data_IF_429177390201
#
_entry.id   IF_429177390201
#
_cell.length_a   1.000
_cell.length_b   1.000
_cell.length_c   1.000
_cell.angle_alpha   90.00
_cell.angle_beta   90.00
_cell.angle_gamma   90.00
#
_symmetry.space_group_name_H-M   'P 1'
#
loop_
_entity.id
_entity.type
_entity.pdbx_description
1 polymer ?
#
# COMPACT_ATOMS: atom_id res chain seq x y z
N UNK A 1 20.34 32.58 -28.02
CA UNK A 1 20.53 33.56 -26.64
C UNK A 1 19.09 34.17 -26.74
N UNK A 2 18.44 34.20 -25.80
CA UNK A 2 17.02 34.91 -25.14
C UNK A 2 17.01 35.12 -23.91
N UNK A 3 17.70 36.57 -23.74
CA UNK A 3 17.10 36.51 -22.29
C UNK A 3 16.28 36.61 -21.68
N UNK A 4 15.99 35.69 -20.15
CA UNK A 4 14.81 35.95 -19.87
C UNK A 4 14.45 37.14 -19.08
N UNK A 5 13.55 38.21 -19.58
CA UNK A 5 13.08 39.74 -18.24
C UNK A 5 12.76 38.91 -16.92
N UNK A 6 13.04 39.13 -16.43
CA UNK A 6 13.16 39.28 -14.36
C UNK A 6 11.72 40.31 -14.68
N UNK A 7 10.70 39.69 -14.16
CA UNK A 7 10.01 41.30 -13.90
C UNK A 7 10.10 41.73 -12.25
N UNK A 8 10.36 42.77 -12.63
CA UNK A 8 10.66 43.88 -11.41
C UNK A 8 9.58 43.64 -10.35
N UNK A 9 9.59 43.42 -9.25
CA UNK A 9 8.76 43.88 -8.26
C UNK A 9 8.76 45.06 -7.81
N UNK A 10 7.44 45.57 -8.26
CA UNK A 10 7.54 47.40 -7.51
C UNK A 10 7.38 47.13 -5.95
N UNK A 11 8.29 47.43 -5.06
CA UNK A 11 8.14 47.84 -4.11
C UNK A 11 7.76 48.78 -4.05
N UNK A 12 6.52 48.95 -3.81
CA UNK A 12 5.42 49.73 -3.18
C UNK A 12 5.04 50.22 -1.66
N UNK A 13 6.24 50.57 -1.21
CA UNK A 13 6.75 51.24 0.21
C UNK A 13 5.53 52.09 0.28
N UNK A 14 4.33 51.70 0.81
CA UNK A 14 3.39 52.47 2.07
C UNK A 14 4.22 53.37 2.79
N UNK A 15 4.31 55.24 2.58
CA UNK A 15 4.62 55.66 3.10
C UNK A 15 3.80 56.03 3.67
N UNK A 16 3.01 56.01 5.02
CA UNK A 16 1.72 56.74 6.21
C UNK A 16 2.52 58.20 5.89
N UNK A 17 1.77 58.66 5.06
CA UNK A 17 1.60 59.89 5.28
C UNK A 17 0.48 60.16 5.95
N UNK A 18 0.74 60.60 6.93
CA UNK A 18 -0.14 61.27 7.94
C UNK A 18 0.01 62.83 7.71
N UNK A 19 -1.63 62.74 7.13
CA UNK A 19 -2.50 63.85 6.70
C UNK A 19 -2.81 64.56 8.30
N UNK A 20 -2.36 64.78 8.67
CA UNK A 20 -2.63 65.45 10.09
C UNK A 20 -3.85 66.66 9.47
N UNK A 21 -5.15 65.96 9.09
CA UNK A 21 -5.97 67.12 9.27
C UNK A 21 -6.81 67.52 10.55
N UNK A 22 -6.62 68.95 10.81
CA UNK A 22 -6.87 69.20 11.83
C UNK A 22 -8.51 69.15 12.06
N UNK A 23 -8.81 67.97 12.69
CA UNK A 23 -10.07 68.05 13.53
C UNK A 23 -10.72 69.05 14.39
N UNK A 24 -11.35 69.92 13.89
CA UNK A 24 -11.96 71.15 14.45
C UNK A 24 -12.98 70.45 15.54
N UNK A 25 -12.54 70.81 17.28
CA UNK A 25 -13.46 70.63 18.51
C UNK A 25 -15.09 69.44 18.42
N UNK A 26 -14.76 68.31 17.61
CA UNK A 26 -15.61 67.47 17.59
C UNK A 26 -15.56 66.53 18.60
N UNK A 27 -14.03 66.64 18.52
CA UNK A 27 -13.75 65.02 19.58
C UNK A 27 -13.01 65.14 20.23
N UNK A 28 -13.30 66.26 21.11
CA UNK A 28 -12.66 66.94 22.55
C UNK A 28 -12.34 66.13 23.70
N UNK A 29 -13.19 65.44 23.44
CA UNK A 29 -13.19 64.09 24.90
C UNK A 29 -12.82 62.40 24.11
N UNK A 30 -12.33 62.35 22.81
CA UNK A 30 -12.03 61.43 21.89
C UNK A 30 -13.12 61.02 21.41
N UNK A 31 -12.11 60.20 20.30
CA UNK A 31 -12.83 59.44 19.43
C UNK A 31 -14.07 58.46 18.98
N UNK A 32 -15.08 58.19 19.00
CA UNK A 32 -15.89 57.46 18.87
C UNK A 32 -15.99 56.12 17.76
N UNK A 33 -14.92 55.34 17.59
CA UNK A 33 -14.94 54.28 16.76
C UNK A 33 -15.71 53.29 16.66
N UNK A 34 -16.36 52.79 15.99
CA UNK A 34 -17.47 51.74 15.23
C UNK A 34 -16.51 50.72 15.32
N UNK A 35 -16.88 49.16 15.09
CA UNK A 35 -16.21 47.89 14.67
C UNK A 35 -15.30 48.35 13.86
N UNK A 36 -14.11 47.31 13.77
CA UNK A 36 -13.34 47.09 13.05
C UNK A 36 -14.14 46.40 11.69
N UNK A 37 -14.00 46.43 10.41
CA UNK A 37 -13.97 46.26 9.20
C UNK A 37 -13.01 46.10 8.57
N UNK A 38 -13.15 44.76 7.78
CA UNK A 38 -12.01 43.81 6.99
C UNK A 38 -11.99 44.98 5.90
N UNK A 39 -11.46 45.62 5.41
CA UNK A 39 -11.35 46.39 4.53
C UNK A 39 -10.33 45.99 3.16
N UNK A 40 -9.06 44.90 3.19
CA UNK A 40 -8.59 44.52 2.26
C UNK A 40 -8.55 42.82 3.23
N UNK A 41 -8.83 41.62 2.75
CA UNK A 41 -8.73 40.53 3.16
C UNK A 41 -7.33 40.52 2.86
N UNK A 42 -7.06 39.60 4.40
CA UNK A 42 -5.85 38.58 4.12
C UNK A 42 -5.36 37.54 3.34
N UNK A 43 -4.22 37.53 2.27
CA UNK A 43 -4.20 36.42 1.84
C UNK A 43 -3.00 35.65 2.24
N UNK A 44 -2.81 34.28 1.63
CA UNK A 44 -1.55 33.68 2.51
C UNK A 44 0.38 33.84 2.74
N UNK A 45 0.63 34.68 1.86
CA UNK A 45 1.38 35.85 1.67
C UNK A 45 1.20 37.04 1.97
N UNK A 46 0.15 37.81 2.56
CA UNK A 46 0.03 39.18 2.09
C UNK A 46 -1.19 39.29 3.57
N UNK A 47 -0.37 40.67 4.65
CA UNK A 47 -0.95 40.98 5.47
C UNK A 47 -2.68 41.65 5.25
N UNK A 48 -3.71 41.83 5.49
CA UNK A 48 -5.09 42.07 5.17
C UNK A 48 -4.73 43.59 6.02
N UNK A 49 -6.25 44.15 6.02
CA UNK A 49 -5.87 45.35 6.74
C UNK A 49 -7.36 45.70 7.21
N UNK A 50 -8.04 46.02 8.63
CA UNK A 50 -9.42 46.33 8.96
C UNK A 50 -9.30 47.60 9.06
N UNK A 51 -10.35 48.58 9.13
CA UNK A 51 -10.49 49.57 9.47
C UNK A 51 -11.71 50.21 10.06
N UNK A 52 -11.48 51.22 10.73
CA UNK A 52 -12.81 51.62 11.68
C UNK A 52 -12.65 53.58 11.71
N UNK A 53 -14.14 53.78 11.63
CA UNK A 53 -14.55 55.09 11.34
C UNK A 53 -14.73 55.68 12.78
N UNK A 54 -14.37 57.22 13.19
CA UNK A 54 -15.24 57.84 14.12
C UNK A 54 -16.93 58.18 13.53
N UNK A 55 -17.15 57.89 14.42
CA UNK A 55 -18.88 58.49 13.78
C UNK A 55 -19.16 60.10 14.07
N UNK A 56 -18.06 60.49 14.62
CA UNK A 56 -18.42 62.24 14.55
C UNK A 56 -17.39 62.76 13.82
N UNK A 57 -16.17 62.38 13.44
CA UNK A 57 -15.23 63.36 12.28
C UNK A 57 -14.76 62.55 11.32
N UNK A 58 -15.13 61.26 10.92
CA UNK A 58 -15.01 60.13 9.95
C UNK A 58 -13.00 59.80 9.89
N UNK A 59 -12.66 60.25 11.07
CA UNK A 59 -11.26 59.92 11.08
C UNK A 59 -11.17 58.24 11.36
N UNK A 60 -10.56 57.72 9.83
CA UNK A 60 -10.01 56.30 10.09
C UNK A 60 -9.03 55.64 10.35
N UNK A 61 -9.21 54.53 11.29
CA UNK A 61 -8.03 53.80 12.25
C UNK A 61 -7.77 52.70 11.19
N UNK A 62 -6.32 52.23 10.67
CA UNK A 62 -6.29 50.78 10.49
C UNK A 62 -5.46 50.38 11.24
N UNK A 63 -5.76 48.69 10.97
CA UNK A 63 -4.20 47.96 11.76
C UNK A 63 -4.64 46.55 10.73
N UNK A 64 -3.49 46.05 10.53
CA UNK A 64 -2.96 45.06 10.24
C UNK A 64 -4.02 43.46 9.87
N UNK A 65 -4.27 43.05 9.44
CA UNK A 65 -4.65 40.97 9.43
C UNK A 65 -3.47 40.74 9.29
N UNK A 66 -3.30 39.55 10.32
CA UNK A 66 -1.89 38.86 9.80
C UNK A 66 -2.50 37.85 8.86
N UNK A 67 -1.58 38.20 8.02
CA UNK A 67 -1.81 36.98 6.52
C UNK A 67 -1.74 35.21 6.87
N UNK A 68 -2.89 34.95 6.43
CA UNK A 68 -3.34 33.50 6.62
C UNK A 68 -2.38 31.89 6.30
N UNK A 69 -1.25 32.31 5.93
CA UNK A 69 -0.64 31.23 5.84
C UNK A 69 -0.95 30.62 4.50
N UNK A 70 -0.34 29.39 3.59
CA UNK A 70 -0.69 28.37 3.14
C UNK A 70 -1.42 27.45 3.59
N UNK A 71 -2.61 26.56 3.26
CA UNK A 71 -2.94 25.47 3.76
C UNK A 71 -2.93 24.35 2.20
N UNK A 72 -1.76 23.78 2.41
CA UNK A 72 -1.81 22.73 1.70
C UNK A 72 -2.26 21.34 1.74
N UNK A 73 -3.41 21.07 0.89
CA UNK A 73 -4.18 19.75 0.95
C UNK A 73 -2.88 18.02 0.89
N UNK A 74 -3.51 16.88 0.56
CA UNK A 74 -2.67 16.12 -0.05
C UNK A 74 -1.62 16.14 -0.90
N UNK A 75 -0.40 15.32 -1.22
CA UNK A 75 0.54 15.57 -2.29
C UNK A 75 0.05 14.80 -3.50
N UNK A 76 0.03 14.85 -4.95
CA UNK A 76 -0.55 14.28 -5.77
C UNK A 76 0.74 14.23 -7.05
N UNK A 77 1.10 13.06 -7.68
CA UNK A 77 2.09 12.86 -8.11
C UNK A 77 1.49 13.49 -9.67
N UNK A 78 2.82 13.95 -9.92
CA UNK A 78 2.81 14.50 -11.88
C UNK A 78 4.05 15.06 -12.30
N UNK A 79 3.99 15.52 -13.31
CA UNK A 79 5.30 15.45 -14.13
C UNK A 79 5.51 16.86 -14.82
N UNK A 80 6.48 17.58 -14.27
CA UNK A 80 7.07 18.80 -14.40
C UNK A 80 8.37 18.37 -15.03
N UNK A 81 8.88 19.59 -16.21
CA UNK A 81 9.76 19.06 -16.84
C UNK A 81 10.26 18.10 -16.84
N UNK A 82 9.58 16.86 -17.66
CA UNK A 82 10.32 15.49 -17.68
C UNK A 82 10.65 14.76 -16.22
N UNK A 83 10.66 15.59 -14.80
CA UNK A 83 11.00 15.39 -13.91
C UNK A 83 9.31 14.25 -13.15
N UNK A 84 9.18 13.57 -12.23
CA UNK A 84 8.05 13.35 -11.11
C UNK A 84 7.97 14.12 -10.26
N UNK A 85 7.40 14.72 -9.68
CA UNK A 85 7.28 15.41 -8.19
C UNK A 85 5.94 15.38 -7.97
N UNK A 86 6.06 16.02 -6.62
CA UNK A 86 4.38 15.92 -5.78
C UNK A 86 4.02 17.05 -5.58
N UNK A 87 2.86 17.49 -6.27
CA UNK A 87 2.17 18.83 -6.07
C UNK A 87 1.24 18.35 -4.48
N UNK A 88 1.50 19.65 -3.92
CA UNK A 88 0.02 19.98 -2.94
C UNK A 88 -0.76 21.42 -3.79
N UNK A 89 -1.71 21.82 -3.50
CA UNK A 89 -2.08 22.97 -3.97
C UNK A 89 -2.64 23.35 -2.76
N UNK A 90 -2.94 24.60 -2.26
CA UNK A 90 -3.40 25.83 -1.29
C UNK A 90 -5.03 25.38 -1.13
N UNK A 91 -5.37 25.05 -0.13
CA UNK A 91 -6.92 25.25 -0.44
C UNK A 91 -7.39 26.49 -0.68
N UNK A 92 -6.81 27.96 -0.59
CA UNK A 92 -7.19 28.89 -0.86
C UNK A 92 -7.14 29.19 -2.28
N UNK A 93 -5.98 28.95 -3.41
CA UNK A 93 -6.02 28.96 -4.45
C UNK A 93 -4.92 30.05 -5.16
N UNK A 94 -3.75 30.12 -3.81
CA UNK A 94 -2.75 31.31 -4.31
C UNK A 94 -1.73 30.55 -4.00
N UNK A 95 -1.52 28.94 -4.55
CA UNK A 95 0.02 28.37 -3.94
C UNK A 95 0.10 27.03 -4.73
N UNK A 96 0.85 26.55 -5.47
CA UNK A 96 1.29 25.30 -5.05
C UNK A 96 2.92 24.78 -4.39
N UNK A 97 2.72 23.57 -3.89
CA UNK A 97 4.49 23.81 -3.18
C UNK A 97 4.61 22.00 -4.22
N UNK A 98 5.42 22.74 -4.98
CA UNK A 98 6.28 21.21 -6.02
C UNK A 98 7.61 20.72 -5.26
N UNK A 99 7.69 19.38 -5.33
CA UNK A 99 9.19 18.53 -4.44
C UNK A 99 8.97 17.48 -5.51
N UNK A 100 10.33 17.69 -6.08
CA UNK A 100 10.75 16.25 -6.76
C UNK A 100 10.81 15.26 -5.92
N UNK A 101 10.38 14.05 -6.61
CA UNK A 101 10.74 12.61 -6.04
C UNK A 101 12.16 12.34 -6.23
N UNK A 102 12.87 11.77 -5.34
CA UNK A 102 14.40 11.33 -5.80
C UNK A 102 14.50 10.17 -6.29
N UNK A 103 15.23 10.09 -7.20
CA UNK A 103 14.80 8.99 -8.84
C UNK A 103 13.90 8.20 -8.49
N UNK A 104 12.16 9.47 -8.63
CA UNK A 104 11.29 9.59 -9.51
C UNK A 104 11.74 9.03 -10.71
N UNK A 105 10.61 7.84 -10.97
CA UNK A 105 10.45 6.95 -12.52
C UNK A 105 8.76 7.42 -12.54
N UNK A 106 8.49 8.01 -13.48
CA UNK A 106 6.46 8.61 -14.16
C UNK A 106 6.85 6.93 -15.05
N UNK A 107 6.04 6.44 -14.67
CA UNK A 107 5.65 4.72 -16.30
C UNK A 107 4.06 5.33 -16.40
N UNK A 108 3.67 4.82 -17.85
CA UNK A 108 2.64 4.94 -18.31
C UNK A 108 2.31 3.48 -19.64
N UNK A 109 3.15 2.97 -19.50
CA UNK A 109 2.94 1.83 -19.99
C UNK A 109 3.71 0.38 -19.85
N UNK A 110 3.53 -0.77 -20.04
CA UNK A 110 4.59 -1.94 -19.62
C UNK A 110 5.70 -1.83 -20.14
N UNK A 111 5.84 -1.66 -21.21
CA UNK A 111 7.54 -1.11 -21.44
C UNK A 111 8.46 -0.53 -20.79
N UNK A 112 7.69 0.71 -20.43
CA UNK A 112 8.17 1.82 -19.22
C UNK A 112 8.59 1.03 -18.23
N UNK A 113 7.12 0.52 -17.81
CA UNK A 113 7.14 -0.49 -16.16
C UNK A 113 8.57 -1.40 -16.67
N UNK A 114 8.76 -2.26 -17.15
CA UNK A 114 9.76 -3.32 -17.31
C UNK A 114 11.68 -3.08 -17.52
N UNK A 115 11.51 -1.40 -18.05
CA UNK A 115 12.58 -0.63 -18.17
C UNK A 115 12.69 -0.22 -16.88
N UNK A 116 11.89 0.36 -16.10
CA UNK A 116 12.59 1.19 -14.68
C UNK A 116 12.48 0.01 -13.70
N UNK A 117 12.11 -0.92 -13.75
CA UNK A 117 12.30 -2.10 -12.64
C UNK A 117 13.27 -2.78 -12.24
N UNK A 118 14.34 -2.48 -13.60
CA UNK A 118 15.83 -2.58 -13.53
C UNK A 118 16.98 -1.71 -12.88
N UNK A 119 16.53 -0.11 -12.86
CA UNK A 119 17.24 0.93 -11.89
C UNK A 119 17.20 0.61 -10.82
N UNK A 120 18.12 0.14 -9.91
CA UNK A 120 18.47 0.68 -8.94
C UNK A 120 18.24 1.50 -8.05
N UNK A 121 17.38 1.78 -7.04
CA UNK A 121 16.86 2.86 -5.83
C UNK A 121 15.68 3.53 -7.00
N UNK A 122 15.35 3.18 -7.91
CA UNK A 122 14.18 3.78 -8.54
C UNK A 122 12.63 4.11 -7.36
N UNK A 123 12.76 4.96 -7.44
CA UNK A 123 10.45 5.17 -7.33
C UNK A 123 9.88 5.66 -8.09
N UNK A 124 9.47 4.22 -8.73
CA UNK A 124 8.51 3.90 -10.08
C UNK A 124 6.96 4.34 -9.54
N UNK A 125 6.63 5.37 -10.19
CA UNK A 125 4.97 5.57 -9.76
C UNK A 125 4.19 5.29 -11.30
N UNK A 126 3.09 4.53 -11.20
CA UNK A 126 2.68 4.30 -11.93
C UNK A 126 1.25 5.61 -12.54
N UNK A 127 1.29 6.12 -13.44
CA UNK A 127 0.33 7.47 -13.92
C UNK A 127 -0.65 6.88 -14.82
N UNK A 128 -1.21 5.41 -15.30
CA UNK A 128 -1.96 5.14 -15.96
C UNK A 128 -2.57 3.73 -15.01
N UNK A 129 -3.63 2.92 -15.13
CA UNK A 129 -3.49 1.63 -15.23
C UNK A 129 -2.64 0.66 -16.19
N UNK A 130 -2.02 -0.03 -16.22
CA UNK A 130 -1.05 -0.97 -16.88
C UNK A 130 -1.68 -2.67 -16.77
N UNK A 131 -2.05 -3.09 -18.20
CA UNK A 131 -2.10 -4.82 -18.22
C UNK A 131 -1.94 -4.48 -19.72
N UNK A 132 -1.40 -5.94 -20.32
CA UNK A 132 -0.45 -6.47 -21.30
C UNK A 132 -1.08 -8.02 -21.72
N UNK A 133 -2.38 -7.67 -22.84
CA UNK A 133 -2.43 -8.99 -23.40
C UNK A 133 -1.85 -9.94 -23.36
N UNK A 134 -1.56 -11.46 -22.95
CA UNK A 134 -1.04 -12.26 -22.62
C UNK A 134 0.35 -12.33 -22.95
N UNK A 135 -0.05 -11.17 -21.49
CA UNK A 135 1.65 -11.57 -20.69
C UNK A 135 0.96 -11.24 -19.44
N UNK A 136 0.71 -12.58 -18.50
CA UNK A 136 0.45 -12.15 -17.17
C UNK A 136 1.19 -12.02 -16.16
N UNK A 137 2.62 -12.45 -16.52
CA UNK A 137 3.62 -12.24 -15.00
C UNK A 137 4.86 -10.98 -15.91
N UNK A 138 4.20 -10.04 -14.39
CA UNK A 138 5.60 -9.83 -14.84
C UNK A 138 6.85 -9.52 -13.34
N UNK A 139 7.75 -9.83 -13.92
CA UNK A 139 8.89 -10.68 -13.29
C UNK A 139 9.90 -9.45 -12.80
N UNK A 140 10.25 -9.61 -11.17
CA UNK A 140 10.72 -8.64 -10.78
C UNK A 140 11.86 -8.53 -10.26
N UNK A 141 13.32 -8.86 -10.96
CA UNK A 141 14.35 -9.24 -10.53
C UNK A 141 15.79 -8.59 -10.55
N UNK A 142 16.78 -9.56 -9.45
CA UNK A 142 17.62 -8.65 -10.27
C UNK A 142 18.82 -9.51 -11.02
N UNK A 143 19.45 -8.55 -11.81
CA UNK A 143 20.18 -9.31 -13.16
C UNK A 143 21.81 -9.66 -12.44
N UNK A 144 22.67 -8.56 -11.95
CA UNK A 144 23.79 -8.92 -11.95
C UNK A 144 24.67 -8.10 -10.86
N UNK A 145 23.38 -7.72 -9.96
CA UNK A 145 23.55 -6.86 -8.18
C UNK A 145 22.81 -6.91 -7.61
N UNK A 146 22.71 -6.67 -6.38
CA UNK A 146 21.10 -6.20 -5.47
C UNK A 146 20.40 -4.79 -6.08
N UNK A 147 19.29 -5.47 -6.17
CA UNK A 147 18.66 -4.36 -6.65
C UNK A 147 17.24 -4.20 -5.22
N UNK A 148 16.91 -2.89 -5.54
CA UNK A 148 16.16 -1.75 -4.70
C UNK A 148 15.41 -1.29 -5.37
N UNK A 149 13.72 -1.16 -5.45
CA UNK A 149 13.12 0.00 -5.91
C UNK A 149 11.82 0.04 -5.34
N UNK A 150 11.37 1.11 -5.21
CA UNK A 150 9.90 0.99 -4.88
C UNK A 150 8.95 1.14 -5.83
N UNK A 151 8.07 0.51 -5.75
CA UNK A 151 6.90 0.95 -6.88
C UNK A 151 5.48 1.60 -6.11
N UNK A 152 5.09 2.81 -6.41
CA UNK A 152 3.90 3.33 -5.52
C UNK A 152 2.93 2.93 -6.93
N UNK A 153 1.81 2.28 -7.13
CA UNK A 153 0.75 2.37 -7.92
C UNK A 153 -0.24 3.46 -7.90
N UNK A 154 -0.08 4.43 -7.31
CA UNK A 154 -0.65 5.87 -7.11
C UNK A 154 -2.52 5.46 -7.22
N UNK A 155 -2.80 4.41 -6.81
CA UNK A 155 -4.35 3.87 -6.73
C UNK A 155 -4.66 3.65 -8.42
N UNK A 156 -4.11 3.19 -9.17
CA UNK A 156 -3.89 2.64 -10.25
C UNK A 156 -3.68 1.23 -9.97
N UNK A 157 -4.14 0.82 -11.50
CA UNK A 157 -3.95 -1.30 -11.46
C UNK A 157 -3.07 -1.76 -12.18
N UNK A 158 -2.03 -2.58 -11.59
CA UNK A 158 -1.09 -3.56 -12.28
C UNK A 158 -1.66 -4.58 -12.94
N UNK A 159 -2.44 -4.80 -14.03
CA UNK A 159 -2.84 -5.94 -14.61
C UNK A 159 -2.02 -7.34 -14.65
N UNK A 160 -1.40 -8.14 -13.58
CA UNK A 160 -0.31 -9.03 -13.89
C UNK A 160 -0.18 -9.47 -12.57
N UNK A 161 0.23 -11.00 -12.38
CA UNK A 161 0.79 -11.49 -11.36
C UNK A 161 2.37 -10.94 -11.44
N UNK A 162 2.37 -10.18 -9.92
CA UNK A 162 4.43 -9.98 -9.78
C UNK A 162 4.38 -11.31 -9.08
N UNK A 163 5.96 -11.54 -10.17
CA UNK A 163 6.85 -12.51 -9.16
C UNK A 163 8.05 -11.53 -8.99
N UNK A 164 7.91 -11.75 -7.44
CA UNK A 164 9.27 -11.16 -6.80
C UNK A 164 9.89 -12.20 -6.66
N UNK A 165 11.36 -12.12 -7.47
CA UNK A 165 12.10 -13.35 -7.79
C UNK A 165 13.41 -13.13 -7.91
N UNK A 166 14.25 -14.04 -6.88
CA UNK A 166 15.55 -14.48 -6.82
C UNK A 166 16.51 -15.55 -7.27
N UNK A 167 15.02 -16.74 -7.43
CA UNK A 167 15.38 -17.84 -7.76
C UNK A 167 14.37 -17.99 -9.12
N UNK A 168 15.36 -18.31 -10.46
CA UNK A 168 14.91 -18.80 -11.97
C UNK A 168 15.62 -19.61 -12.59
N UNK A 169 15.17 -19.77 -13.44
CA UNK A 169 15.95 -21.51 -14.41
C UNK A 169 16.61 -20.11 -15.62
N UNK A 170 17.70 -21.37 -15.73
CA UNK A 170 19.52 -20.63 -16.39
C UNK A 170 19.14 -21.95 -17.17
N UNK A 171 19.23 -22.01 -18.60
CA UNK A 171 19.70 -23.32 -19.00
C UNK A 171 18.63 -24.70 -18.58
N UNK A 172 17.85 -24.31 -18.44
CA UNK A 172 16.13 -24.96 -17.71
C UNK A 172 16.45 -25.69 -16.44
N UNK A 173 17.67 -25.13 -15.78
CA UNK A 173 18.08 -25.55 -14.73
C UNK A 173 17.46 -24.50 -13.66
N UNK A 174 16.87 -24.67 -12.29
CA UNK A 174 16.39 -23.88 -11.17
C UNK A 174 17.82 -22.96 -10.46
N UNK A 175 18.26 -21.89 -10.53
CA UNK A 175 19.02 -21.67 -9.96
C UNK A 175 19.14 -20.03 -8.95
N UNK A 176 19.32 -20.38 -7.71
CA UNK A 176 19.23 -19.02 -6.86
C UNK A 176 20.37 -17.84 -7.55
N UNK A 177 20.11 -16.31 -7.99
CA UNK A 177 20.77 -15.46 -8.30
C UNK A 177 22.02 -14.89 -7.36
N UNK A 178 21.86 -15.19 -5.88
CA UNK A 178 22.70 -14.88 -5.10
C UNK A 178 22.57 -13.97 -4.83
N UNK A 179 22.14 -12.58 -5.15
CA UNK A 179 21.69 -11.45 -4.85
C UNK A 179 20.53 -10.87 -4.35
N UNK A 180 20.63 -9.71 -3.73
CA UNK A 180 19.95 -9.33 -2.82
C UNK A 180 18.32 -8.47 -3.45
N UNK A 181 17.69 -8.57 -3.34
CA UNK A 181 15.84 -7.91 -3.79
C UNK A 181 15.58 -7.69 -2.93
N UNK A 182 15.11 -5.83 -2.35
CA UNK A 182 13.95 -5.47 -1.92
C UNK A 182 13.58 -5.00 -2.80
N UNK A 183 12.18 -4.88 -2.51
CA UNK A 183 11.20 -4.54 -3.01
C UNK A 183 9.76 -3.39 -2.18
N UNK A 184 9.32 -2.33 -2.91
CA UNK A 184 8.42 -2.07 -2.25
C UNK A 184 7.07 -1.59 -2.92
N UNK A 185 6.11 -1.85 -2.37
CA UNK A 185 5.01 -2.07 -3.48
C UNK A 185 3.68 -0.94 -2.31
N UNK A 186 3.29 -0.27 -2.71
CA UNK A 186 2.55 0.77 -2.69
C UNK A 186 0.80 1.39 -3.11
N UNK A 187 0.04 1.48 -2.47
CA UNK A 187 -1.19 2.17 -2.76
C UNK A 187 -1.78 1.95 -4.06
N UNK A 188 -2.75 0.80 -4.29
CA UNK A 188 -3.40 0.56 -5.58
C UNK A 188 -3.80 -1.01 -5.39
N UNK A 189 -3.94 -1.09 -7.01
CA UNK A 189 -4.12 -3.05 -7.58
C UNK A 189 -3.38 -3.44 -7.73
N UNK A 190 -3.39 -4.63 -7.87
CA UNK A 190 -2.09 -6.17 -8.03
C UNK A 190 -3.41 -6.75 -8.45
N UNK A 191 -3.57 -7.37 -10.40
CA UNK A 191 -4.32 -8.21 -10.24
C UNK A 191 -5.34 -7.51 -10.55
N UNK A 192 -6.87 -8.43 -11.03
CA UNK A 192 -7.92 -7.95 -11.57
C UNK A 192 -9.05 -8.22 -10.58
N UNK A 193 -10.42 -8.14 -10.69
CA UNK A 193 -11.36 -8.87 -9.79
C UNK A 193 -11.85 -10.12 -10.20
N UNK A 194 -11.36 -10.43 -11.40
CA UNK A 194 -11.98 -11.83 -11.84
C UNK A 194 -10.43 -12.81 -12.17
N UNK A 195 -9.36 -12.05 -11.73
CA UNK A 195 -8.42 -13.32 -11.94
C UNK A 195 -8.17 -13.19 -13.29
N UNK A 196 -8.42 -12.34 -14.56
CA UNK A 196 -8.02 -12.18 -16.13
C UNK A 196 -7.92 -10.73 -16.17
N UNK A 197 -6.77 -10.54 -17.74
CA UNK A 197 -6.78 -9.83 -18.07
C UNK A 197 -7.64 -9.31 -18.60
N UNK A 198 -8.37 -7.92 -18.81
CA UNK A 198 -9.09 -7.58 -19.62
C UNK A 198 -10.07 -8.26 -20.63
N UNK A 199 -11.26 -8.71 -20.08
CA UNK A 199 -12.33 -9.07 -21.51
C UNK A 199 -12.33 -10.42 -21.68
N UNK A 200 -11.29 -11.14 -21.56
CA UNK A 200 -11.42 -12.65 -22.40
C UNK A 200 -11.00 -13.36 -20.94
N UNK A 201 -11.81 -14.43 -20.83
CA UNK A 201 -11.63 -15.60 -19.62
C UNK A 201 -11.22 -16.79 -20.50
N UNK A 202 -9.83 -16.43 -21.17
CA UNK A 202 -8.81 -17.31 -21.54
C UNK A 202 -7.47 -17.74 -20.21
N UNK A 203 -6.94 -18.83 -20.40
CA UNK A 203 -5.84 -19.37 -19.91
C UNK A 203 -4.90 -18.72 -20.15
N UNK A 204 -4.27 -18.53 -21.32
CA UNK A 204 -3.42 -16.93 -21.52
C UNK A 204 -3.69 -15.69 -20.94
N UNK A 205 -5.08 -15.13 -20.24
CA UNK A 205 -5.07 -14.28 -19.73
C UNK A 205 -5.25 -14.11 -18.32
N UNK A 206 -5.09 -15.28 -17.80
CA UNK A 206 -5.11 -15.56 -16.54
C UNK A 206 -4.19 -15.24 -15.79
N UNK A 207 -4.36 -14.32 -14.42
CA UNK A 207 -3.46 -14.06 -13.16
C UNK A 207 -3.78 -14.89 -12.32
N UNK A 208 -2.50 -15.69 -12.21
CA UNK A 208 -2.68 -17.13 -10.87
C UNK A 208 -2.48 -16.59 -9.89
N UNK A 209 -1.65 -15.58 -9.50
CA UNK A 209 -1.56 -15.01 -8.49
C UNK A 209 -1.15 -13.74 -8.37
N UNK A 210 -2.13 -12.79 -7.35
CA UNK A 210 -1.47 -11.26 -6.92
C UNK A 210 0.15 -11.28 -7.13
N UNK A 211 0.35 -11.64 -6.22
CA UNK A 211 2.18 -11.51 -5.54
C UNK A 211 2.64 -12.55 -5.61
N UNK A 212 3.25 -13.71 -6.69
CA UNK A 212 4.23 -14.74 -5.92
C UNK A 212 5.73 -14.30 -5.66
N UNK A 213 6.28 -14.51 -3.98
CA UNK A 213 7.85 -14.84 -3.79
C UNK A 213 8.30 -16.08 -4.18
N UNK A 214 9.18 -15.97 -4.88
CA UNK A 214 9.92 -17.01 -5.24
C UNK A 214 11.50 -16.65 -5.31
N UNK A 215 11.96 -16.93 -3.95
CA UNK A 215 13.39 -16.60 -3.95
C UNK A 215 13.76 -16.96 -2.69
N UNK A 216 15.25 -16.58 -1.84
CA UNK A 216 16.10 -16.63 -0.44
C UNK A 216 16.21 -15.35 -0.18
N UNK A 217 16.55 -14.68 -0.91
CA UNK A 217 16.66 -13.02 -0.30
C UNK A 217 16.50 -11.67 -0.99
N UNK A 218 15.03 -11.96 -0.92
CA UNK A 218 13.60 -11.27 -0.90
C UNK A 218 13.35 -10.00 0.63
N UNK A 219 13.45 -9.41 0.36
CA UNK A 219 12.70 -8.07 1.24
C UNK A 219 11.82 -8.05 0.54
N UNK A 220 10.57 -8.24 0.71
CA UNK A 220 9.68 -7.77 0.56
C UNK A 220 8.39 -6.34 1.72
N UNK A 221 8.25 -5.27 1.46
CA UNK A 221 7.03 -5.07 2.01
C UNK A 221 5.52 -4.35 1.12
N UNK A 222 4.86 -4.63 1.19
CA UNK A 222 3.58 -4.34 0.57
C UNK A 222 2.47 -3.27 1.71
N UNK A 223 2.09 -2.00 1.37
CA UNK A 223 1.47 -0.95 1.96
C UNK A 223 0.20 -0.79 1.27
N UNK A 224 -0.91 -0.64 2.06
CA UNK A 224 -2.08 -0.27 1.03
C UNK A 224 -2.69 -0.88 -0.29
N UNK A 225 -1.91 -1.94 -0.49
CA UNK A 225 -2.74 -2.57 -1.89
C UNK A 225 -3.74 -3.61 -1.81
N UNK A 226 -4.57 -4.09 -2.68
CA UNK A 226 -5.36 -4.87 -3.09
C UNK A 226 -5.19 -5.56 -3.98
N UNK A 227 -4.34 -7.03 -3.48
CA UNK A 227 -3.98 -8.45 -4.29
C UNK A 227 -4.89 -9.10 -4.69
N UNK A 228 -5.07 -9.57 -5.95
CA UNK A 228 -6.60 -10.22 -6.69
C UNK A 228 -5.37 -10.99 -7.57
N UNK A 229 -5.75 -12.72 -7.71
CA UNK A 229 -5.15 -13.44 -8.04
C UNK A 229 -6.45 -14.62 -8.29
N UNK A 230 -6.47 -15.16 -9.63
CA UNK A 230 -6.96 -16.16 -9.70
C UNK A 230 -7.08 -17.57 -8.36
N UNK A 231 -6.03 -18.24 -8.74
CA UNK A 231 -5.49 -19.05 -7.36
C UNK A 231 -5.65 -18.44 -6.23
N UNK A 232 -5.14 -17.14 -5.83
CA UNK A 232 -4.74 -16.25 -4.77
C UNK A 232 -4.52 -14.98 -5.08
N UNK A 233 -4.14 -14.00 -3.77
CA UNK A 233 -3.53 -12.79 -4.02
C UNK A 233 -2.34 -12.49 -3.23
N UNK A 234 -1.98 -13.46 -2.73
CA UNK A 234 -0.20 -13.51 -2.02
C UNK A 234 -0.03 -15.47 -1.76
N UNK A 235 1.06 -15.84 -2.43
CA UNK A 235 1.68 -16.90 -2.42
C UNK A 235 3.14 -16.80 -1.98
N UNK A 236 4.14 -17.73 -1.69
CA UNK A 236 5.69 -18.58 -1.77
C UNK A 236 5.51 -19.44 -2.56
N UNK A 237 6.92 -19.81 -3.00
CA UNK A 237 7.16 -20.52 -3.44
C UNK A 237 7.75 -22.15 -2.65
N UNK A 238 7.22 -23.12 -2.24
CA UNK A 238 7.93 -23.82 -1.40
C UNK A 238 8.91 -24.59 -1.30
N UNK A 239 9.10 -24.09 -2.67
CA UNK A 239 11.03 -24.99 -2.68
C UNK A 239 12.26 -23.43 -2.34
N UNK A 240 11.37 -22.14 -1.56
CA UNK A 240 13.12 -21.24 -1.11
C UNK A 240 12.33 -21.15 0.20
N UNK A 241 13.44 -20.31 0.49
CA UNK A 241 13.21 -20.13 2.08
C UNK A 241 14.20 -18.80 2.15
N UNK A 242 13.73 -18.13 3.50
CA UNK A 242 14.88 -17.17 4.03
C UNK A 242 14.64 -15.76 4.08
N UNK A 243 13.35 -15.17 2.68
CA UNK A 243 12.72 -13.93 2.61
C UNK A 243 11.82 -13.58 3.93
N UNK A 244 11.78 -12.07 4.36
CA UNK A 244 11.13 -11.86 4.55
C UNK A 244 9.99 -10.49 4.35
N UNK A 245 9.16 -10.68 4.87
CA UNK A 245 7.55 -10.32 4.00
C UNK A 245 6.99 -9.49 5.04
N UNK A 246 6.52 -8.35 4.51
CA UNK A 246 5.90 -7.67 5.33
C UNK A 246 4.60 -6.77 4.32
N UNK A 247 3.41 -7.18 5.17
CA UNK A 247 2.24 -6.48 4.38
C UNK A 247 1.55 -5.72 5.47
N UNK A 248 1.26 -4.49 5.05
CA UNK A 248 0.18 -4.36 6.25
C UNK A 248 -0.63 -3.24 5.36
N UNK A 249 -1.97 -2.89 5.69
CA UNK A 249 -3.09 -2.52 5.20
C UNK A 249 -4.02 -2.91 3.57
N UNK A 250 -3.54 -4.62 3.39
CA UNK A 250 -3.95 -4.66 2.31
C UNK A 250 -5.17 -5.74 2.21
N UNK A 251 -5.64 -5.48 1.30
CA UNK A 251 -6.94 -6.25 0.37
C UNK A 251 -6.51 -7.81 -0.22
N UNK A 252 -6.39 -9.29 0.81
CA UNK A 252 -5.68 -10.30 -0.41
C UNK A 252 -6.86 -11.25 -0.49
N UNK A 253 -7.02 -11.57 -1.72
CA UNK A 253 -7.99 -12.22 -2.14
C UNK A 253 -7.96 -13.39 -3.54
N UNK A 254 -8.37 -14.32 -3.25
CA UNK A 254 -8.53 -15.27 -4.61
C UNK A 254 -9.71 -15.04 -5.11
N UNK A 255 -9.91 -14.62 -6.37
CA UNK A 255 -11.00 -14.68 -7.32
C UNK A 255 -11.85 -16.13 -7.25
N UNK A 256 -10.80 -17.46 -7.30
CA UNK A 256 -11.85 -18.70 -7.04
C UNK A 256 -11.30 -19.67 -6.63
N UNK A 257 -10.13 -19.45 -5.64
CA UNK A 257 -9.52 -20.19 -4.97
C UNK A 257 -9.18 -19.52 -3.37
N UNK A 258 -7.50 -19.76 -3.13
CA UNK A 258 -6.96 -19.33 -1.79
C UNK A 258 -7.21 -17.97 -1.81
N UNK A 259 -7.28 -16.98 -0.62
CA UNK A 259 -6.43 -15.29 -0.29
C UNK A 259 -4.92 -15.88 -0.33
N UNK A 260 -4.44 -16.91 0.64
CA UNK A 260 -2.84 -16.56 0.50
C UNK A 260 -2.56 -18.36 0.41
N UNK A 261 -1.73 -18.49 0.41
CA UNK A 261 -1.09 -19.66 0.37
C UNK A 261 0.78 -19.47 0.67
N UNK A 262 1.13 -20.11 2.06
CA UNK A 262 2.40 -19.90 2.21
C UNK A 262 3.34 -21.38 2.60
N UNK A 263 3.80 -21.71 1.32
CA UNK A 263 4.50 -23.08 1.55
C UNK A 263 6.23 -22.90 1.73
N UNK A 264 6.38 -21.66 1.27
CA UNK A 264 8.07 -20.91 1.60
C UNK A 264 8.48 -20.82 3.09
N UNK A 265 10.08 -21.61 3.35
CA UNK A 265 10.16 -21.06 4.56
C UNK A 265 10.89 -19.92 4.86
N UNK A 266 9.93 -18.19 4.96
CA UNK A 266 10.06 -17.28 5.34
C UNK A 266 9.56 -16.85 6.52
N UNK A 267 10.18 -15.33 6.97
CA UNK A 267 9.50 -14.82 7.79
C UNK A 267 8.19 -13.94 7.21
N UNK A 268 7.06 -13.70 7.47
CA UNK A 268 5.98 -13.48 6.71
C UNK A 268 5.22 -12.69 7.80
N UNK A 269 4.87 -11.20 8.09
CA UNK A 269 4.25 -10.52 8.80
C UNK A 269 2.97 -9.96 8.19
N UNK A 270 1.88 -10.37 8.25
CA UNK A 270 0.44 -9.39 8.38
C UNK A 270 -0.12 -8.53 9.53
N UNK A 271 0.18 -7.26 9.18
CA UNK A 271 -0.56 -5.99 10.08
C UNK A 271 -2.06 -5.57 9.55
N UNK A 272 -3.22 -5.83 9.92
CA UNK A 272 -4.46 -5.36 9.65
C UNK A 272 -4.58 -5.42 8.20
N UNK A 273 -4.26 -6.58 7.91
CA UNK A 273 -4.54 -7.31 6.68
C UNK A 273 -6.09 -8.03 6.62
N UNK A 274 -6.61 -7.95 4.95
CA UNK A 274 -7.65 -8.63 5.12
C UNK A 274 -7.95 -9.50 4.29
N UNK A 275 -8.16 -11.02 4.34
CA UNK A 275 -7.85 -12.30 3.49
C UNK A 275 -9.53 -12.66 3.56
N UNK A 276 -9.47 -12.73 1.78
CA UNK A 276 -10.66 -13.23 1.26
C UNK A 276 -10.93 -14.71 0.28
N UNK A 277 -11.54 -15.90 0.40
CA UNK A 277 -11.08 -16.93 -1.16
C UNK A 277 -11.97 -18.25 -0.48
N UNK A 278 -12.00 -18.92 -1.34
CA UNK A 278 -12.48 -20.21 -0.66
C UNK A 278 -12.05 -20.83 0.55
N UNK A 279 -11.05 -20.86 0.45
CA UNK A 279 -10.21 -20.41 2.24
C UNK A 279 -9.42 -19.67 1.98
N UNK A 280 -8.81 -18.80 3.35
CA UNK A 280 -8.07 -18.10 3.81
C UNK A 280 -6.73 -18.48 3.97
N UNK A 281 -6.31 -18.52 4.22
CA UNK A 281 -5.24 -18.99 4.65
C UNK A 281 -4.30 -20.43 4.58
N UNK A 282 -3.48 -20.85 3.69
CA UNK A 282 -3.00 -22.35 3.93
C UNK A 282 -1.44 -22.14 4.02
N UNK A 283 -1.02 -22.61 5.53
CA UNK A 283 0.75 -22.10 5.96
C UNK A 283 1.04 -23.81 5.62
N UNK A 284 2.28 -24.29 5.64
CA UNK A 284 3.32 -25.22 5.30
C UNK A 284 4.24 -25.32 5.83
N UNK A 285 5.11 -23.86 6.26
CA UNK A 285 6.53 -23.30 6.43
C UNK A 285 6.33 -21.76 6.69
N UNK A 286 7.69 -21.88 7.25
CA UNK A 286 8.31 -20.50 8.34
C UNK A 286 7.51 -20.02 9.35
N UNK A 287 7.69 -18.58 9.09
CA UNK A 287 7.28 -18.07 10.84
C UNK A 287 6.53 -17.03 10.35
N UNK A 288 4.99 -17.17 10.81
CA UNK A 288 4.14 -16.63 10.03
C UNK A 288 2.91 -15.68 11.41
N UNK A 289 2.78 -14.66 11.04
CA UNK A 289 2.51 -13.17 12.37
C UNK A 289 1.34 -12.72 11.78
N UNK A 290 -0.28 -13.12 12.12
CA UNK A 290 -0.80 -11.98 11.87
C UNK A 290 -1.00 -10.79 13.16
N UNK A 291 -1.28 -9.92 12.78
CA UNK A 291 -1.74 -8.32 13.83
C UNK A 291 -2.94 -7.89 13.46
N UNK A 292 -4.27 -8.09 13.96
CA UNK A 292 -4.95 -7.28 14.13
C UNK A 292 -5.60 -7.25 12.13
N UNK A 293 -6.09 -8.95 11.94
CA UNK A 293 -6.01 -9.68 10.24
C UNK A 293 -7.99 -10.06 10.41
N UNK A 294 -8.12 -9.64 9.10
CA UNK A 294 -9.31 -10.46 9.19
C UNK A 294 -9.31 -11.86 8.27
N UNK A 295 -9.90 -12.38 8.53
CA UNK A 295 -10.10 -13.67 7.29
C UNK A 295 -10.98 -14.36 6.92
N UNK A 296 -11.58 -14.55 5.73
CA UNK A 296 -13.13 -14.92 5.19
C UNK A 296 -12.90 -16.39 4.46
N UNK A 297 -12.89 -16.84 4.60
CA UNK A 297 -13.47 -18.22 3.76
C UNK A 297 -15.11 -18.89 3.88
N UNK A 298 -15.13 -19.14 2.03
CA UNK A 298 -16.47 -18.92 2.09
C UNK A 298 -16.97 -20.73 1.11
N UNK A 299 -15.81 -21.01 0.89
CA UNK A 299 -15.63 -22.34 0.33
C UNK A 299 -16.81 -23.61 1.03
N UNK A 300 -16.98 -24.63 0.38
CA UNK A 300 -17.47 -25.80 1.26
C UNK A 300 -16.26 -26.49 1.39
N UNK A 301 -16.42 -27.22 3.10
CA UNK A 301 -14.91 -27.76 3.48
C UNK A 301 -15.43 -29.38 2.71
N UNK A 302 -13.52 -29.06 2.63
CA UNK A 302 -13.22 -30.69 2.10
C UNK A 302 -11.78 -30.48 3.07
N UNK A 303 -11.49 -31.58 3.56
CA UNK A 303 -10.12 -32.21 4.74
C UNK A 303 -9.11 -31.82 4.07
N UNK A 304 -8.30 -31.09 4.77
CA UNK A 304 -6.87 -31.38 3.86
C UNK A 304 -6.43 -32.79 3.49
N UNK A 305 -5.71 -32.41 2.63
CA UNK A 305 -4.83 -34.09 2.14
C UNK A 305 -3.91 -33.56 1.09
N UNK A 306 -2.47 -34.81 1.47
CA UNK A 306 -1.76 -34.52 0.30
C UNK A 306 -1.82 -35.57 -0.40
N UNK A 307 -1.66 -33.84 -2.00
CA UNK A 307 -2.29 -35.27 -2.98
C UNK A 307 -0.55 -35.40 -4.48
N UNK A 308 0.39 -35.37 -3.73
CA UNK A 308 1.63 -35.45 -4.11
C UNK A 308 2.44 -34.00 -4.59
N UNK A 309 1.69 -32.90 -4.56
CA UNK A 309 2.39 -31.66 -5.23
C UNK A 309 2.23 -30.71 -4.10
N UNK A 310 1.41 -31.28 -2.92
CA UNK A 310 1.49 -30.47 -1.67
C UNK A 310 0.32 -30.72 -1.17
N UNK A 311 -0.04 -30.27 -0.23
CA UNK A 311 -1.49 -30.59 -0.01
C UNK A 311 -3.00 -29.31 0.10
N UNK A 312 -3.63 -29.95 0.07
CA UNK A 312 -5.01 -28.86 -0.06
C UNK A 312 -6.54 -29.11 0.52
N UNK A 313 -6.84 -27.86 0.86
CA UNK A 313 -8.11 -28.09 1.70
C UNK A 313 -8.97 -27.28 1.72
N UNK A 314 -10.14 -27.36 1.50
CA UNK A 314 -11.20 -25.77 1.61
C UNK A 314 -12.10 -25.76 2.67
N UNK A 315 -12.62 -24.32 2.42
CA UNK A 315 -13.55 -24.06 3.61
C UNK A 315 -13.22 -23.66 4.30
N UNK A 316 -12.00 -23.86 4.87
CA UNK A 316 -11.35 -23.34 6.55
C UNK A 316 -10.92 -22.14 6.37
N UNK A 317 -10.87 -21.55 7.52
CA UNK A 317 -10.31 -19.82 7.66
C UNK A 317 -9.02 -20.09 7.55
N UNK A 318 -8.35 -20.75 8.68
CA UNK A 318 -6.47 -21.01 8.67
C UNK A 318 -6.79 -21.90 8.38
N UNK A 319 -5.52 -22.74 7.70
CA UNK A 319 -5.50 -24.16 7.64
C UNK A 319 -3.25 -23.80 8.18
N UNK A 320 -2.80 -24.75 9.36
CA UNK A 320 -1.78 -25.05 9.57
C UNK A 320 -1.09 -26.11 9.12
N UNK A 321 -0.55 -26.69 8.34
CA UNK A 321 -0.19 -28.03 8.03
C UNK A 321 1.39 -28.46 7.66
N UNK A 322 1.78 -29.54 8.98
CA UNK A 322 3.16 -30.24 8.43
C UNK A 322 3.08 -31.11 7.70
N UNK A 323 3.87 -30.93 6.47
CA UNK A 323 3.64 -31.72 5.17
C UNK A 323 5.76 -32.23 5.27
N UNK A 324 5.57 -33.37 5.03
CA UNK A 324 7.60 -33.27 5.09
C UNK A 324 7.55 -33.49 3.56
N UNK A 325 8.89 -32.74 3.48
CA UNK A 325 9.31 -32.37 2.34
C UNK A 325 9.53 -30.96 2.10
N UNK A 326 8.87 -30.26 2.97
CA UNK A 326 8.99 -28.32 3.06
C UNK A 326 9.88 -28.31 4.53
N UNK A 327 10.15 -27.02 4.71
CA UNK A 327 11.10 -26.78 5.81
C UNK A 327 10.27 -26.99 6.76
N UNK A 328 11.36 -27.88 7.98
CA UNK A 328 10.37 -28.64 9.53
C UNK A 328 10.74 -27.47 10.23
N UNK A 329 10.41 -25.95 10.25
CA UNK A 329 10.08 -25.03 11.02
C UNK A 329 8.73 -24.27 10.44
N UNK A 330 8.24 -24.75 11.12
CA UNK A 330 6.52 -23.68 10.95
C UNK A 330 5.77 -23.30 12.24
N UNK A 331 5.91 -21.85 12.92
CA UNK A 331 5.43 -21.25 14.11
C UNK A 331 4.43 -20.46 13.17
N UNK A 332 2.94 -20.16 13.73
CA UNK A 332 1.95 -19.51 13.36
C UNK A 332 1.41 -18.82 14.25
N UNK A 333 1.46 -17.45 14.74
CA UNK A 333 0.91 -16.24 15.88
C UNK A 333 0.13 -15.67 15.10
N UNK A 334 -1.38 -15.08 15.75
CA UNK A 334 -2.14 -14.68 15.41
C UNK A 334 -2.66 -13.70 16.61
N UNK A 335 -2.53 -12.24 16.51
CA UNK A 335 -2.80 -11.47 17.84
C UNK A 335 -3.88 -10.68 17.34
N UNK A 336 -4.85 -10.97 18.19
CA UNK A 336 -6.34 -10.10 17.78
C UNK A 336 -7.17 -10.52 16.79
N UNK A 337 -8.18 -9.26 15.64
CA UNK A 337 -8.40 -9.74 14.82
C UNK A 337 -9.67 -11.02 14.49
N UNK A 338 -9.97 -11.38 13.48
CA UNK A 338 -11.15 -12.03 13.32
C UNK A 338 -11.03 -13.46 12.24
N UNK A 339 -11.74 -14.87 12.16
CA UNK A 339 -11.21 -15.85 11.29
C UNK A 339 -12.79 -16.28 11.47
N UNK A 340 -13.40 -16.27 10.27
CA UNK A 340 -14.45 -16.74 9.72
C UNK A 340 -14.50 -17.77 8.81
N UNK A 341 -14.92 -18.53 8.81
CA UNK A 341 -15.42 -19.44 7.60
C UNK A 341 -17.18 -19.85 7.48
N UNK A 342 -17.41 -20.07 6.21
CA UNK A 342 -19.00 -20.17 6.01
C UNK A 342 -19.44 -21.95 6.29
N UNK A 343 -18.35 -22.74 5.69
CA UNK A 343 -18.90 -23.84 5.88
C UNK A 343 -17.86 -25.03 6.72
N UNK A 344 -16.08 -24.47 6.39
CA UNK A 344 -15.07 -25.26 7.42
C UNK A 344 -15.29 -24.74 8.99
N UNK A 345 -14.24 -24.99 9.45
CA UNK A 345 -13.16 -24.67 10.98
C UNK A 345 -12.86 -22.85 10.84
N UNK A 346 -12.93 -22.76 11.92
CA UNK A 346 -12.16 -21.03 11.63
C UNK A 346 -10.59 -21.52 11.63
N UNK A 347 -10.34 -22.24 12.38
CA UNK A 347 -8.64 -22.48 12.51
C UNK A 347 -8.61 -24.31 12.73
N UNK A 348 -7.68 -24.64 11.80
CA UNK A 348 -7.23 -25.93 11.49
C UNK A 348 -5.73 -26.37 11.71
N UNK A 349 -5.38 -27.14 12.73
CA UNK A 349 -3.85 -27.54 12.58
C UNK A 349 -3.58 -28.91 12.24
N UNK A 350 -3.07 -29.48 11.37
CA UNK A 350 -3.08 -30.73 10.82
C UNK A 350 -1.45 -31.31 10.48
N UNK A 351 -2.02 -32.68 10.34
CA UNK A 351 -0.22 -33.42 9.45
C UNK A 351 -0.78 -34.35 8.01
N UNK A 352 -0.24 -33.34 6.96
CA UNK A 352 -1.28 -34.10 5.78
C UNK A 352 0.01 -35.67 5.55
N UNK A 353 1.21 -35.22 6.16
CA UNK A 353 2.13 -35.92 5.39
C UNK A 353 3.47 -36.00 6.33
N UNK A 354 3.46 -37.22 7.38
CA UNK A 354 5.27 -36.85 8.15
C UNK A 354 4.30 -36.61 9.59
N UNK A 355 5.65 -36.10 10.08
CA UNK A 355 5.09 -35.88 11.85
C UNK A 355 5.05 -34.51 12.36
N UNK A 356 4.49 -33.75 12.61
CA UNK A 356 3.94 -32.76 13.22
C UNK A 356 5.27 -31.85 14.00
N UNK A 357 5.60 -30.60 13.06
CA UNK A 357 6.32 -29.91 13.45
C UNK A 357 6.07 -28.42 13.52
N UNK A 358 4.61 -27.96 13.88
CA UNK A 358 3.98 -26.90 13.64
C UNK A 358 3.65 -26.61 15.24
N UNK A 359 3.52 -25.35 15.40
CA UNK A 359 3.20 -24.47 16.82
C UNK A 359 2.45 -23.62 16.44
N UNK A 360 0.90 -23.29 17.37
CA UNK A 360 0.47 -22.20 16.89
C UNK A 360 -0.21 -21.10 18.03
N UNK A 361 -0.46 -19.86 18.06
CA UNK A 361 -0.77 -19.38 18.90
C UNK A 361 -2.05 -18.42 18.44
N UNK A 362 -2.51 -18.52 19.22
CA UNK A 362 -3.82 -17.51 18.90
C UNK A 362 -4.46 -16.66 20.28
N UNK A 363 -3.77 -14.90 19.65
CA UNK A 363 -3.98 -14.55 21.25
C UNK A 363 -5.20 -13.43 21.20
N UNK A 364 -6.69 -13.36 21.38
CA UNK A 364 -7.31 -12.52 21.53
C UNK A 364 -7.80 -12.74 20.30
N UNK A 365 -7.88 -13.93 19.38
CA UNK A 365 -9.00 -14.06 18.07
C UNK A 365 -10.43 -14.00 18.39
N UNK A 366 -11.17 -13.61 17.67
CA UNK A 366 -12.50 -13.69 17.38
C UNK A 366 -12.83 -14.71 16.51
N UNK A 367 -13.35 -16.10 16.66
CA UNK A 367 -13.99 -17.21 15.39
C UNK A 367 -15.40 -17.70 15.29
N UNK A 368 -15.99 -17.24 14.29
CA UNK A 368 -16.94 -17.87 13.91
C UNK A 368 -16.74 -18.88 12.43
N UNK A 369 -16.77 -20.26 13.28
CA UNK A 369 -16.80 -21.62 12.58
C UNK A 369 -18.22 -21.76 11.60
N UNK A 370 -17.91 -21.97 10.38
CA UNK A 370 -18.98 -23.22 9.50
C UNK A 370 -19.34 -24.51 10.30
N UNK A 371 -17.94 -24.99 10.78
CA UNK A 371 -18.18 -26.20 11.64
C UNK A 371 -17.84 -26.29 13.40
N UNK A 372 -17.98 -26.88 13.68
CA UNK A 372 -17.87 -27.42 15.18
C UNK A 372 -16.38 -28.21 15.83
N UNK A 373 -15.63 -27.98 16.28
CA UNK A 373 -15.17 -26.56 17.06
C UNK A 373 -14.70 -25.98 16.44
N UNK A 374 -14.64 -24.67 16.64
CA UNK A 374 -13.77 -23.90 15.89
C UNK A 374 -12.77 -23.71 16.01
N UNK A 375 -11.72 -24.56 16.64
CA UNK A 375 -10.09 -24.89 16.30
C UNK A 375 -10.32 -26.53 16.41
N UNK A 376 -10.05 -26.78 15.12
CA UNK A 376 -9.96 -28.57 14.81
C UNK A 376 -7.74 -28.60 14.77
N UNK A 377 -7.96 -29.57 15.35
CA UNK A 377 -6.32 -30.09 15.70
C UNK A 377 -6.90 -31.69 14.95
N UNK A 378 -5.74 -32.44 14.13
CA UNK A 378 -5.66 -33.19 14.32
C UNK A 378 -4.44 -34.21 15.03
N UNK A 379 -3.39 -33.32 15.63
CA UNK A 379 -2.47 -34.43 16.26
C UNK A 379 -2.22 -33.33 17.44
N UNK A 380 -1.26 -34.01 18.25
CA UNK A 380 -0.44 -33.33 20.05
C UNK A 380 -0.13 -32.38 19.43
N UNK A 381 -0.41 -31.37 18.30
CA UNK A 381 0.44 -30.18 17.99
C UNK A 381 0.09 -29.04 19.02
N UNK A 382 1.10 -28.17 19.40
CA UNK A 382 0.98 -27.23 20.01
C UNK A 382 0.19 -26.53 19.62
N UNK A 383 -1.22 -25.73 20.03
CA UNK A 383 -1.80 -24.84 19.89
C UNK A 383 -2.13 -24.22 21.22
N UNK A 384 -1.96 -23.02 21.23
CA UNK A 384 -1.94 -22.00 22.33
C UNK A 384 -3.76 -21.04 21.84
N UNK A 385 -4.29 -20.87 22.79
CA UNK A 385 -5.42 -20.17 22.55
C UNK A 385 -5.19 -19.37 23.67
N UNK A 386 -5.33 -17.76 24.02
CA UNK A 386 -5.12 -17.02 25.03
C UNK A 386 -6.52 -15.84 24.95
#
# INVERSE_FOLDING_TARGET
MRKAKIPVAVLAAITAMFLFAACGDKCANGHSFGEWQVTVAATCTEDGVETRKCSVCNKEETRPVAKLGHDYGEPVYAERDGKLVTVRNCSRGDGEDVQEVENGVAVHSWEELDVAVKKNNAHIVLMNDIAKVGMTDFNIRPADSDLNITIDLNGKTLGAEVNVCTYYKVDGKAKECGYKLTVKLLNGNIGTETGYIAGEQTDDNKIFYGILVNGAKVDLTVEKVNLVGYYGGFYTNGSTKGSTIAMSDCIVRGAAVAASYLAGGHTVTFDRCSFSGTFGLYIKSGAVTLNNCTVVATGEYSQPNYNGNGADGDGSGIVVDSVTGYNPSLTFTMNGGTISSANGYAFEQVVTKGENYSTSTLNGVKMTPGKTPAVFITTDGAVTVK
#
